data_IF_940652679066
#
_entry.id   IF_940652679066
#
_cell.length_a   1.000
_cell.length_b   1.000
_cell.length_c   1.000
_cell.angle_alpha   90.00
_cell.angle_beta   90.00
_cell.angle_gamma   90.00
#
_symmetry.space_group_name_H-M   'P 1'
#
loop_
_entity.id
_entity.type
_entity.pdbx_description
1 polymer ?
#
# COMPACT_ATOMS: atom_id res chain seq x y z
N UNK A 1 -12.60 2.64 21.11
CA UNK A 1 -13.83 4.00 20.97
C UNK A 1 -12.99 5.05 22.35
N UNK A 2 -12.78 6.08 21.86
CA UNK A 2 -12.77 6.95 22.94
C UNK A 2 -13.94 7.61 23.40
N UNK A 3 -14.36 7.65 24.95
CA UNK A 3 -15.17 8.10 25.20
C UNK A 3 -15.28 9.65 25.92
N UNK A 4 -15.99 10.66 26.06
CA UNK A 4 -15.82 11.80 26.87
C UNK A 4 -17.45 11.71 27.59
N UNK A 5 -17.52 11.66 29.01
CA UNK A 5 -18.24 12.00 29.58
C UNK A 5 -19.09 10.80 29.63
N UNK A 6 -18.54 9.37 29.35
CA UNK A 6 -19.50 8.32 28.62
C UNK A 6 -20.09 8.27 27.35
N UNK A 7 -20.05 9.89 26.86
CA UNK A 7 -20.80 9.28 25.78
C UNK A 7 -19.33 9.17 24.34
N UNK A 8 -19.94 7.92 23.64
CA UNK A 8 -18.57 8.41 22.25
C UNK A 8 -18.32 9.37 21.91
N UNK A 9 -16.81 9.92 21.58
CA UNK A 9 -16.08 11.49 21.00
C UNK A 9 -15.34 10.90 20.12
N UNK A 10 -14.54 9.67 19.72
CA UNK A 10 -13.97 9.36 18.52
C UNK A 10 -13.49 7.92 18.53
N UNK A 11 -13.07 7.04 17.83
CA UNK A 11 -12.33 6.02 17.34
C UNK A 11 -11.07 6.40 16.68
N UNK A 12 -10.26 6.00 17.65
CA UNK A 12 -8.49 5.28 17.15
C UNK A 12 -8.34 4.32 16.20
N UNK A 13 -8.06 4.79 15.38
CA UNK A 13 -8.13 3.12 14.36
C UNK A 13 -6.62 3.38 13.96
N UNK A 14 -5.82 2.67 14.27
CA UNK A 14 -4.23 2.41 13.82
C UNK A 14 -3.83 1.65 13.43
N UNK A 15 -2.50 0.92 13.02
CA UNK A 15 -1.77 0.02 12.67
C UNK A 15 -1.53 -1.22 13.56
N UNK A 16 -1.08 -2.56 13.64
CA UNK A 16 -0.85 -3.33 14.25
C UNK A 16 0.52 -3.56 14.46
N UNK A 17 1.57 -3.16 13.44
CA UNK A 17 2.68 -2.81 13.50
C UNK A 17 3.34 -1.80 12.39
N UNK A 18 4.41 -1.34 12.41
CA UNK A 18 4.81 -0.80 11.01
C UNK A 18 5.03 -0.74 9.88
N UNK A 19 4.62 -2.47 9.18
CA UNK A 19 4.82 -2.99 8.59
C UNK A 19 3.15 -2.58 8.07
N UNK A 20 2.10 -3.01 8.38
CA UNK A 20 0.87 -2.91 8.38
C UNK A 20 0.74 -1.43 7.63
N UNK A 21 1.30 -0.36 8.39
CA UNK A 21 0.99 0.88 8.16
C UNK A 21 2.30 1.48 6.68
N UNK A 22 3.34 0.63 6.49
CA UNK A 22 4.27 1.08 5.56
C UNK A 22 3.02 0.45 4.44
N UNK A 23 2.74 -0.94 4.31
CA UNK A 23 2.13 -1.69 3.40
C UNK A 23 0.76 -0.75 2.80
N UNK A 24 -0.10 -0.48 3.84
CA UNK A 24 -1.06 0.81 3.71
C UNK A 24 -0.44 1.64 2.79
N UNK A 25 0.43 2.32 3.67
CA UNK A 25 0.98 3.57 2.64
C UNK A 25 1.40 3.09 1.18
N UNK A 26 2.01 1.96 1.00
CA UNK A 26 2.03 1.90 -0.28
C UNK A 26 1.27 1.58 -0.80
N UNK A 27 0.15 1.03 -0.93
CA UNK A 27 -0.97 0.42 -1.15
C UNK A 27 -2.02 1.92 -1.49
N UNK A 28 -2.21 3.11 -0.43
CA UNK A 28 -2.65 3.90 -1.15
C UNK A 28 -1.60 5.01 -1.79
N UNK A 29 -0.57 4.87 -1.88
CA UNK A 29 0.46 5.79 -2.82
C UNK A 29 0.28 6.07 -4.00
N UNK A 30 -0.69 7.39 -4.69
CA UNK A 30 -1.08 7.35 -6.21
C UNK A 30 0.31 7.43 -6.74
N UNK A 31 1.65 7.41 -6.88
CA UNK A 31 2.99 7.25 -7.54
C UNK A 31 2.86 5.69 -7.47
N UNK A 32 2.93 5.03 -6.61
CA UNK A 32 3.31 3.26 -6.66
C UNK A 32 2.27 2.91 -7.33
N UNK A 33 0.78 3.55 -7.28
CA UNK A 33 -0.17 2.81 -8.16
C UNK A 33 0.34 3.09 -9.91
N UNK A 34 0.48 4.36 -9.85
CA UNK A 34 0.87 4.72 -11.22
C UNK A 34 2.09 3.79 -12.04
N UNK A 35 2.95 3.77 -10.98
CA UNK A 35 4.31 2.78 -11.31
C UNK A 35 4.32 1.40 -11.68
N UNK A 36 3.36 0.83 -10.71
CA UNK A 36 2.43 -0.54 -10.25
C UNK A 36 2.12 -0.57 -12.21
N UNK A 37 0.93 0.16 -12.24
CA UNK A 37 0.01 -0.07 -13.52
C UNK A 37 0.93 0.23 -14.80
N UNK A 38 2.25 0.96 -14.97
CA UNK A 38 2.85 0.88 -15.63
C UNK A 38 3.61 -0.55 -16.71
N UNK A 39 4.73 -0.74 -15.24
CA UNK A 39 5.06 -2.19 -15.21
C UNK A 39 4.00 -3.30 -15.69
N UNK A 40 2.62 -2.91 -15.49
CA UNK A 40 2.03 -4.17 -15.60
C UNK A 40 2.02 -4.10 -17.44
N UNK A 41 0.91 -3.04 -17.41
CA UNK A 41 1.03 -2.56 -19.07
C UNK A 41 2.37 -2.94 -19.91
N UNK A 42 3.78 -2.69 -19.59
CA UNK A 42 5.43 -2.98 -19.89
C UNK A 42 5.03 -5.11 -19.90
N UNK A 43 5.09 -5.63 -19.11
CA UNK A 43 4.76 -6.86 -18.58
C UNK A 43 3.87 -7.50 -19.79
N UNK A 44 2.89 -6.80 -19.91
CA UNK A 44 1.90 -7.50 -21.19
C UNK A 44 2.53 -6.90 -22.72
N UNK A 45 3.13 -6.05 -23.04
CA UNK A 45 3.76 -5.69 -24.29
C UNK A 45 5.07 -6.60 -24.02
N UNK A 46 5.48 -8.08 -23.02
CA UNK A 46 6.77 -7.98 -23.44
C UNK A 46 8.04 -7.57 -23.03
N UNK A 47 7.86 -6.24 -22.64
CA UNK A 47 9.41 -6.01 -22.58
C UNK A 47 9.59 -6.20 -21.21
N UNK A 48 8.90 -7.20 -20.57
CA UNK A 48 9.72 -7.91 -18.53
C UNK A 48 10.93 -8.73 -19.00
N UNK A 49 11.59 -8.61 -17.86
CA UNK A 49 13.08 -9.74 -17.94
C UNK A 49 12.60 -10.55 -16.69
N UNK A 50 13.43 -12.08 -17.15
CA UNK A 50 13.00 -12.85 -16.22
C UNK A 50 14.01 -13.02 -15.13
N UNK A 51 13.37 -13.32 -13.94
CA UNK A 51 14.26 -13.05 -12.89
C UNK A 51 15.52 -13.83 -12.88
N UNK A 52 15.83 -14.60 -13.54
CA UNK A 52 16.83 -15.15 -13.46
C UNK A 52 17.55 -14.77 -14.74
N UNK A 53 17.58 -13.72 -15.46
CA UNK A 53 18.51 -12.69 -16.71
C UNK A 53 18.99 -11.90 -15.50
N UNK A 54 18.56 -11.52 -14.04
CA UNK A 54 18.89 -10.65 -13.66
C UNK A 54 20.34 -11.32 -12.47
N UNK A 55 21.64 -10.46 -12.61
CA UNK A 55 22.96 -10.78 -12.33
C UNK A 55 22.90 -10.69 -10.59
#
# INVERSE_FOLDING_TARGET
VITRHGKPAGVLIGFETEDDWLEYRLENDPRFLQRIAKARTSLRAGKGVRLEALK
#
